data_IF_462146609132
#
_entry.id   IF_462146609132
#
_cell.length_a   1.000
_cell.length_b   1.000
_cell.length_c   1.000
_cell.angle_alpha   90.00
_cell.angle_beta   90.00
_cell.angle_gamma   90.00
#
_symmetry.space_group_name_H-M   'P 1'
#
loop_
_entity.id
_entity.type
_entity.pdbx_description
1 polymer ?
#
# COMPACT_ATOMS: atom_id res chain seq x y z
N UNK A 1 52.92 12.55 -39.47
CA UNK A 1 52.23 11.07 -38.36
C UNK A 1 51.76 11.54 -37.10
N UNK A 2 50.33 12.24 -36.49
CA UNK A 2 49.83 12.20 -35.54
C UNK A 2 48.69 12.77 -35.61
N UNK A 3 47.42 12.35 -36.19
CA UNK A 3 45.90 11.97 -36.28
C UNK A 3 45.37 11.31 -35.40
N UNK A 4 45.95 10.36 -34.77
CA UNK A 4 45.26 8.69 -34.48
C UNK A 4 45.01 9.23 -32.75
N UNK A 5 45.62 10.26 -32.08
CA UNK A 5 45.28 10.14 -30.50
C UNK A 5 44.49 10.80 -30.13
N UNK A 6 43.78 12.07 -30.78
CA UNK A 6 42.43 12.38 -30.16
C UNK A 6 40.98 11.47 -30.55
N UNK A 7 40.61 10.37 -31.23
CA UNK A 7 39.82 9.82 -31.35
C UNK A 7 39.43 9.08 -30.56
N UNK A 8 40.50 8.48 -29.18
CA UNK A 8 39.74 7.34 -28.38
C UNK A 8 39.24 8.59 -27.24
N UNK A 9 39.50 9.21 -27.14
CA UNK A 9 38.76 10.21 -25.75
C UNK A 9 37.67 11.14 -26.12
N UNK A 10 37.33 11.25 -27.29
CA UNK A 10 35.49 11.41 -27.69
C UNK A 10 34.96 10.57 -27.56
N UNK A 11 35.55 9.39 -28.07
CA UNK A 11 34.27 8.41 -28.26
C UNK A 11 34.57 7.43 -27.01
N UNK A 12 34.93 7.71 -25.53
CA UNK A 12 35.02 7.50 -24.45
C UNK A 12 33.82 8.53 -23.64
N UNK A 13 34.07 9.57 -23.64
CA UNK A 13 33.31 10.76 -23.66
C UNK A 13 32.09 10.72 -23.89
N UNK A 14 31.92 10.40 -25.41
CA UNK A 14 30.49 10.10 -26.03
C UNK A 14 29.57 8.98 -25.52
N UNK A 15 30.29 7.95 -24.98
CA UNK A 15 29.73 6.56 -24.40
C UNK A 15 29.17 6.90 -22.94
N UNK A 16 30.12 7.85 -22.38
CA UNK A 16 29.99 7.97 -21.18
C UNK A 16 28.30 8.99 -21.50
N UNK A 17 28.57 9.45 -21.26
CA UNK A 17 27.37 10.74 -21.81
C UNK A 17 25.96 9.51 -22.04
N UNK A 18 26.54 8.96 -23.37
CA UNK A 18 24.80 7.72 -23.73
C UNK A 18 24.61 7.08 -22.82
N UNK A 19 25.55 6.73 -21.90
CA UNK A 19 25.56 5.92 -20.65
C UNK A 19 24.36 6.24 -19.48
N UNK A 20 25.12 7.48 -19.36
CA UNK A 20 24.21 8.40 -18.58
C UNK A 20 22.88 9.13 -18.80
N UNK A 21 22.80 9.62 -19.69
CA UNK A 21 21.09 9.26 -20.39
C UNK A 21 20.69 8.39 -20.20
N UNK A 22 20.88 7.27 -20.44
CA UNK A 22 20.22 5.88 -20.24
C UNK A 22 20.38 5.78 -18.88
N UNK A 23 21.04 5.76 -18.36
CA UNK A 23 20.24 5.68 -16.80
C UNK A 23 19.53 6.76 -16.15
N UNK A 24 19.82 8.05 -16.74
CA UNK A 24 18.63 8.60 -16.14
C UNK A 24 17.27 8.60 -16.79
N UNK A 25 17.05 8.26 -18.31
CA UNK A 25 15.89 7.84 -18.58
C UNK A 25 15.24 6.61 -18.05
N UNK A 26 16.09 5.62 -17.43
CA UNK A 26 15.63 4.57 -16.30
C UNK A 26 15.22 4.89 -15.25
N UNK A 27 15.67 5.99 -14.26
CA UNK A 27 15.55 6.37 -13.19
C UNK A 27 14.48 6.58 -13.01
N UNK A 28 14.05 7.80 -14.54
CA UNK A 28 12.77 8.35 -14.52
C UNK A 28 11.63 7.30 -14.46
N UNK A 29 11.82 6.46 -15.19
CA UNK A 29 10.72 5.13 -15.51
C UNK A 29 10.84 4.53 -14.50
N UNK A 30 11.34 3.89 -13.67
CA UNK A 30 11.71 3.31 -12.98
C UNK A 30 10.35 3.86 -11.49
N UNK A 31 10.59 5.49 -11.25
CA UNK A 31 10.40 6.13 -10.19
C UNK A 31 8.60 6.35 -10.97
N UNK A 32 8.42 6.25 -12.31
CA UNK A 32 7.29 6.02 -12.82
C UNK A 32 6.16 5.06 -12.04
N UNK A 33 7.07 4.28 -12.47
CA UNK A 33 6.06 2.86 -12.67
C UNK A 33 6.33 2.06 -11.14
N UNK A 34 7.12 2.91 -10.04
CA UNK A 34 7.20 2.80 -8.37
C UNK A 34 5.66 3.78 -8.06
N UNK A 35 5.49 4.73 -8.18
CA UNK A 35 4.72 5.63 -7.71
C UNK A 35 3.19 4.96 -8.64
N UNK A 36 3.03 4.75 -9.74
CA UNK A 36 1.45 3.80 -10.42
C UNK A 36 1.51 2.92 -9.16
N UNK A 37 2.49 1.79 -9.34
CA UNK A 37 2.24 1.02 -8.23
C UNK A 37 1.96 1.03 -6.82
N UNK A 38 2.33 1.58 -6.40
CA UNK A 38 2.08 2.26 -5.26
C UNK A 38 0.69 2.88 -5.10
N UNK A 39 0.05 3.59 -6.16
CA UNK A 39 -1.17 4.62 -6.21
C UNK A 39 -2.34 3.34 -6.43
N UNK A 40 -1.86 2.48 -7.11
CA UNK A 40 -2.62 1.29 -7.57
C UNK A 40 -3.08 0.41 -6.20
N UNK A 41 -2.08 0.47 -5.32
CA UNK A 41 -2.33 -0.40 -4.13
C UNK A 41 -2.99 0.16 -3.47
N UNK A 42 -2.96 1.78 -2.85
CA UNK A 42 -3.75 2.58 -2.02
C UNK A 42 -5.15 2.35 -2.22
N UNK A 43 -5.07 2.27 -3.98
CA UNK A 43 -6.82 2.44 -4.25
C UNK A 43 -7.73 1.09 -4.02
N UNK A 44 -6.88 0.08 -4.28
CA UNK A 44 -6.96 -1.26 -4.12
C UNK A 44 -7.64 -1.47 -2.53
N UNK A 45 -6.37 -1.07 -1.42
CA UNK A 45 -7.18 -0.89 -0.16
C UNK A 45 -8.26 0.04 -0.07
N UNK A 46 -8.50 1.07 -0.68
CA UNK A 46 -9.37 1.91 0.50
C UNK A 46 -10.86 1.32 -0.74
N UNK A 47 -10.57 0.71 -1.59
CA UNK A 47 -11.96 -0.29 -2.15
C UNK A 47 -12.13 -1.44 -1.11
N UNK A 48 -11.18 -2.19 -1.05
CA UNK A 48 -11.71 -3.14 0.23
C UNK A 48 -11.73 -2.74 1.54
N UNK A 49 -11.08 -1.73 1.75
CA UNK A 49 -11.76 -1.13 3.18
C UNK A 49 -13.04 -0.57 3.15
N UNK A 50 -13.89 -0.17 2.05
CA UNK A 50 -14.83 0.26 2.12
C UNK A 50 -16.07 -0.97 1.45
N UNK A 51 -15.95 -2.38 0.91
CA UNK A 51 -16.31 -3.25 1.29
C UNK A 51 -16.70 -4.32 2.44
N UNK A 52 -15.53 -3.60 2.99
CA UNK A 52 -14.98 -4.28 4.87
C UNK A 52 -16.19 -3.45 5.43
N UNK A 53 -16.48 -2.35 5.37
CA UNK A 53 -17.15 -1.80 6.50
C UNK A 53 -18.83 -2.27 6.39
N UNK A 54 -19.29 -2.42 4.82
CA UNK A 54 -20.57 -3.10 4.87
C UNK A 54 -20.55 -4.24 5.93
N UNK A 55 -19.82 -5.42 5.43
CA UNK A 55 -19.47 -6.64 6.05
C UNK A 55 -19.45 -6.60 7.87
N UNK A 56 -18.50 -5.57 8.57
CA UNK A 56 -18.54 -5.34 9.76
C UNK A 56 -19.58 -5.08 10.50
N UNK A 57 -20.77 -4.52 9.64
CA UNK A 57 -22.06 -3.90 9.84
C UNK A 57 -23.01 -4.70 10.01
N UNK A 58 -22.65 -5.77 8.95
CA UNK A 58 -23.53 -6.52 8.90
C UNK A 58 -23.01 -7.98 10.07
N UNK A 59 -22.12 -8.30 10.42
CA UNK A 59 -21.60 -8.83 11.59
C UNK A 59 -22.40 -8.18 12.68
N UNK A 60 -22.25 -6.79 13.52
CA UNK A 60 -22.69 -6.24 14.38
C UNK A 60 -24.21 -6.17 14.21
N UNK A 61 -25.03 -6.23 13.37
CA UNK A 61 -26.55 -6.77 12.94
C UNK A 61 -26.67 -7.96 13.59
N UNK A 62 -25.76 -8.73 14.02
CA UNK A 62 -26.01 -10.12 13.92
C UNK A 62 -26.08 -10.58 15.61
N UNK A 63 -24.98 -9.25 16.23
CA UNK A 63 -24.90 -9.39 17.80
C UNK A 63 -25.77 -8.56 18.27
N UNK A 64 -26.56 -7.68 17.58
CA UNK A 64 -27.38 -7.22 18.20
C UNK A 64 -28.71 -7.93 18.18
N UNK A 65 -29.70 -8.68 17.51
CA UNK A 65 -30.18 -9.64 17.20
C UNK A 65 -30.00 -10.31 17.96
N UNK A 66 -29.12 -11.30 18.43
CA UNK A 66 -28.56 -11.76 19.43
C UNK A 66 -28.77 -11.59 20.90
N UNK A 67 -28.05 -10.21 21.41
CA UNK A 67 -28.22 -8.95 22.34
C UNK A 67 -29.85 -8.98 22.78
N UNK A 68 -30.67 -8.42 21.58
CA UNK A 68 -31.79 -8.42 22.08
C UNK A 68 -32.63 -9.83 22.47
N UNK A 69 -32.17 -11.00 22.09
CA UNK A 69 -33.43 -12.08 21.59
C UNK A 69 -33.07 -12.40 23.75
N UNK A 70 -31.63 -12.23 24.04
CA UNK A 70 -31.22 -12.43 25.02
C UNK A 70 -32.03 -11.53 26.36
N UNK A 71 -32.00 -10.54 25.78
CA UNK A 71 -33.07 -9.55 26.83
C UNK A 71 -34.52 -10.02 27.03
N UNK A 72 -34.50 -10.37 25.79
CA UNK A 72 -36.33 -11.31 25.52
C UNK A 72 -36.22 -12.64 26.68
N UNK A 73 -35.24 -13.20 26.79
CA UNK A 73 -35.19 -14.55 27.50
C UNK A 73 -35.06 -15.73 26.69
N UNK A 74 -35.35 -15.13 25.60
CA UNK A 74 -35.15 -16.43 24.67
C UNK A 74 -33.80 -17.36 24.04
N UNK A 75 -32.93 -16.26 24.24
CA UNK A 75 -31.59 -17.25 23.93
C UNK A 75 -30.46 -16.74 25.47
N UNK A 76 -29.46 -17.16 25.69
CA UNK A 76 -28.66 -17.69 26.36
C UNK A 76 -27.58 -16.61 26.38
N UNK A 77 -26.88 -16.42 27.21
CA UNK A 77 -25.59 -15.35 26.96
C UNK A 77 -23.81 -16.11 26.09
N UNK A 78 -23.71 -17.41 26.46
CA UNK A 78 -23.12 -18.07 25.63
C UNK A 78 -23.94 -18.00 24.37
N UNK A 79 -24.80 -17.70 23.77
CA UNK A 79 -24.84 -17.88 22.21
C UNK A 79 -24.60 -16.26 21.85
N UNK A 80 -24.95 -15.00 22.35
CA UNK A 80 -24.82 -13.57 22.19
C UNK A 80 -23.21 -13.85 22.22
N UNK A 81 -22.26 -14.51 22.77
CA UNK A 81 -20.41 -14.79 22.83
C UNK A 81 -20.38 -14.79 21.49
N UNK A 82 -21.42 -16.30 21.55
CA UNK A 82 -20.81 -16.65 19.71
C UNK A 82 -21.09 -15.99 18.87
N UNK A 83 -22.04 -14.92 18.72
CA UNK A 83 -22.27 -14.07 17.80
C UNK A 83 -21.42 -12.93 17.71
N UNK A 84 -20.95 -12.69 18.77
CA UNK A 84 -19.48 -11.86 18.91
C UNK A 84 -18.25 -11.57 18.22
N UNK A 85 -18.29 -13.13 17.91
CA UNK A 85 -16.87 -13.77 17.89
C UNK A 85 -16.38 -13.50 16.28
N UNK A 86 -17.58 -13.65 15.17
CA UNK A 86 -17.37 -13.11 14.12
C UNK A 86 -17.07 -11.48 14.23
N UNK A 87 -18.26 -10.89 14.51
CA UNK A 87 -18.01 -9.09 14.33
C UNK A 87 -16.26 -9.26 14.74
N UNK A 88 -15.68 -9.61 16.12
CA UNK A 88 -14.42 -8.93 16.07
C UNK A 88 -13.68 -9.55 15.07
N UNK A 89 -14.18 -10.56 14.97
CA UNK A 89 -12.61 -11.01 13.63
C UNK A 89 -13.22 -9.91 12.29
N UNK A 90 -14.00 -9.83 12.12
CA UNK A 90 -14.18 -8.60 11.18
C UNK A 90 -13.70 -7.24 11.22
N UNK A 91 -13.70 -6.44 12.65
CA UNK A 91 -12.77 -5.32 13.39
C UNK A 91 -11.26 -6.00 13.24
N UNK A 92 -10.79 -7.04 13.13
CA UNK A 92 -9.30 -7.42 12.93
C UNK A 92 -9.15 -7.06 11.58
N UNK A 93 -10.01 -7.87 10.85
CA UNK A 93 -9.74 -7.16 9.61
C UNK A 93 -9.81 -5.83 8.69
N UNK A 94 -11.01 -5.24 9.05
CA UNK A 94 -11.14 -3.66 9.35
C UNK A 94 -9.54 -3.00 9.78
N UNK A 95 -8.78 -3.53 10.62
CA UNK A 95 -7.64 -2.69 11.29
C UNK A 95 -6.59 -2.77 10.53
N UNK A 96 -6.31 -4.18 10.21
CA UNK A 96 -5.47 -4.54 9.10
C UNK A 96 -5.67 -4.17 7.72
N UNK A 97 -6.13 -3.78 7.17
CA UNK A 97 -6.26 -3.03 5.83
C UNK A 97 -6.28 -1.50 6.14
N UNK A 98 -6.76 -0.76 7.69
CA UNK A 98 -6.09 0.14 7.92
C UNK A 98 -4.74 0.34 7.90
N UNK A 99 -4.11 -0.46 8.34
CA UNK A 99 -2.33 -0.74 8.83
C UNK A 99 -2.04 -0.75 7.43
N UNK A 100 -2.44 -1.58 6.43
CA UNK A 100 -1.88 -1.64 4.95
C UNK A 100 -2.05 -0.38 4.09
N UNK A 101 -3.18 0.07 4.41
CA UNK A 101 -3.28 1.43 3.53
C UNK A 101 -2.72 2.72 4.16
N UNK A 102 -2.20 2.65 5.04
CA UNK A 102 -1.19 3.54 6.18
C UNK A 102 0.31 3.13 5.56
N UNK A 103 0.84 2.00 5.68
CA UNK A 103 2.08 1.60 5.16
C UNK A 103 2.04 2.16 3.33
N UNK A 104 0.66 1.45 2.46
CA UNK A 104 1.01 1.53 0.96
C UNK A 104 0.93 3.34 0.97
N UNK A 105 0.23 4.21 1.30
CA UNK A 105 0.55 5.31 1.54
C UNK A 105 1.54 6.41 2.00
N UNK A 106 2.29 5.99 3.13
CA UNK A 106 3.61 5.96 3.28
C UNK A 106 4.62 5.94 2.08
N UNK A 107 4.66 5.01 1.28
CA UNK A 107 5.59 4.08 0.35
C UNK A 107 5.06 5.05 -0.79
N UNK A 108 3.29 5.80 -1.09
CA UNK A 108 3.43 6.45 -2.04
C UNK A 108 3.84 7.86 -2.07
N UNK A 109 3.78 8.27 -1.15
CA UNK A 109 4.55 9.48 -0.38
C UNK A 109 6.27 9.04 -0.62
N UNK A 110 6.95 8.14 -0.37
CA UNK A 110 8.41 8.38 -0.50
C UNK A 110 8.18 8.01 -2.15
N UNK A 111 7.54 7.23 -2.82
CA UNK A 111 7.53 7.36 -4.40
C UNK A 111 7.41 8.69 -5.20
N UNK A 112 6.62 9.29 -4.54
CA UNK A 112 6.52 10.75 -5.22
C UNK A 112 7.43 12.12 -4.65
N UNK A 113 8.65 11.43 -3.81
CA UNK A 113 10.16 11.91 -3.58
C UNK A 113 9.56 13.04 -2.23
N UNK A 114 8.73 12.72 -1.37
CA UNK A 114 8.13 12.80 0.36
C UNK A 114 8.82 11.93 0.73
N UNK A 115 10.21 12.16 0.79
CA UNK A 115 11.05 11.17 1.49
C UNK A 115 12.75 11.11 1.63
N UNK A 116 13.51 12.50 1.63
CA UNK A 116 14.52 12.86 0.73
C UNK A 116 15.27 11.80 1.96
N UNK A 117 16.10 11.01 1.14
CA UNK A 117 16.92 10.01 2.14
C UNK A 117 18.04 11.15 2.72
N UNK A 118 17.68 10.50 3.85
CA UNK A 118 18.70 10.89 5.28
C UNK A 118 19.40 9.30 5.29
N UNK A 119 20.81 9.54 4.00
CA UNK A 119 21.72 8.82 4.10
C UNK A 119 22.30 9.56 5.22
N UNK A 120 21.95 9.04 6.42
CA UNK A 120 22.83 9.19 7.33
C UNK A 120 24.79 9.20 7.21
N UNK A 121 25.41 9.89 6.96
CA UNK A 121 26.88 9.83 7.11
C UNK A 121 27.33 9.29 8.42
#
# INVERSE_FOLDING_TARGET
MTAAALTPTWIIASAQNSLSIAQYNKAVVDAVNQVAKTASQVETLMAKSQQQQQVEKDAQRVVDLAQARMAAGILPGSRVSMAKLPALQERITALRLHGQWIDASIQLTSALGGGYHQTVK
#
